data_IF_717314187338
#
_entry.id   IF_717314187338
#
_cell.length_a   1.000
_cell.length_b   1.000
_cell.length_c   1.000
_cell.angle_alpha   90.00
_cell.angle_beta   90.00
_cell.angle_gamma   90.00
#
_symmetry.space_group_name_H-M   'P 1'
#
loop_
_entity.id
_entity.type
_entity.pdbx_description
1 polymer ?
#
# COMPACT_ATOMS: atom_id res chain seq x y z
N UNK A 1 10.23 -10.10 -61.24
CA UNK A 1 9.26 -10.17 -59.88
C UNK A 1 9.52 -10.34 -58.88
N UNK A 2 9.51 -9.03 -58.16
CA UNK A 2 10.08 -8.68 -56.57
C UNK A 2 8.49 -9.19 -55.92
N UNK A 3 8.76 -9.71 -54.56
CA UNK A 3 7.78 -10.10 -53.50
C UNK A 3 7.60 -9.45 -53.06
N UNK A 4 6.35 -8.75 -53.12
CA UNK A 4 6.15 -7.39 -51.68
C UNK A 4 5.84 -7.85 -50.35
N UNK A 5 6.43 -8.12 -49.43
CA UNK A 5 6.76 -8.88 -48.18
C UNK A 5 5.76 -7.81 -47.27
N UNK A 6 4.43 -7.77 -46.98
CA UNK A 6 3.81 -6.98 -46.26
C UNK A 6 3.54 -7.26 -45.03
N UNK A 7 4.55 -6.48 -44.10
CA UNK A 7 4.75 -6.32 -42.78
C UNK A 7 3.26 -6.07 -41.49
N UNK A 8 2.43 -6.81 -41.68
CA UNK A 8 1.55 -6.11 -40.79
C UNK A 8 1.62 -5.92 -39.53
N UNK A 9 2.07 -4.63 -39.27
CA UNK A 9 2.51 -4.33 -37.54
C UNK A 9 1.19 -4.22 -36.98
N UNK A 10 0.84 -5.25 -36.59
CA UNK A 10 -0.35 -5.22 -35.77
C UNK A 10 0.32 -4.41 -34.49
N UNK A 11 -0.61 -2.82 -34.51
CA UNK A 11 -0.38 -2.15 -33.67
C UNK A 11 -1.04 -2.75 -32.39
N UNK A 12 -0.67 -2.77 -30.94
CA UNK A 12 -1.19 -3.30 -29.64
C UNK A 12 -1.20 -2.07 -29.18
N UNK A 13 -2.83 -1.87 -29.23
CA UNK A 13 -3.32 -0.66 -28.53
C UNK A 13 -3.28 -1.33 -27.21
N UNK A 14 -2.43 -0.30 -26.65
CA UNK A 14 -2.02 -0.16 -24.99
C UNK A 14 -3.54 0.38 -24.32
N UNK A 15 -4.34 -0.78 -23.72
CA UNK A 15 -5.35 -0.58 -23.82
C UNK A 15 -5.63 -0.27 -21.70
N UNK A 16 -4.88 0.65 -21.78
CA UNK A 16 -4.68 1.67 -20.67
C UNK A 16 -6.43 1.41 -20.10
N UNK A 17 -6.56 0.18 -18.90
CA UNK A 17 -7.61 0.42 -18.07
C UNK A 17 -7.66 1.70 -17.42
N UNK A 18 -8.98 2.50 -18.00
CA UNK A 18 -8.90 4.08 -17.49
C UNK A 18 -9.44 3.69 -16.12
N UNK A 19 -9.32 2.66 -15.46
CA UNK A 19 -9.62 2.33 -14.02
C UNK A 19 -8.87 1.35 -13.18
N UNK A 20 -7.75 1.47 -13.52
CA UNK A 20 -7.13 0.09 -12.85
C UNK A 20 -7.13 -0.39 -11.19
N UNK A 21 -7.50 -1.63 -10.77
CA UNK A 21 -7.54 -1.93 -9.92
C UNK A 21 -6.17 -1.83 -8.92
N UNK A 22 -6.72 -1.44 -7.47
CA UNK A 22 -5.38 -0.71 -6.81
C UNK A 22 -5.73 -1.73 -5.10
N UNK A 23 -4.89 -2.67 -5.66
CA UNK A 23 -4.06 -3.46 -4.43
C UNK A 23 -3.20 -3.03 -3.58
N UNK A 24 -3.49 -2.97 -2.25
CA UNK A 24 -2.69 -2.67 -1.13
C UNK A 24 -1.98 -3.59 -0.40
N UNK A 25 -1.33 -4.65 -0.17
CA UNK A 25 -0.59 -5.58 0.56
C UNK A 25 0.07 -4.94 1.56
N UNK A 26 -0.26 -4.08 2.95
CA UNK A 26 0.35 -4.20 3.94
C UNK A 26 0.38 -5.01 5.29
N UNK A 27 1.69 -5.47 5.53
CA UNK A 27 2.25 -6.34 6.42
C UNK A 27 2.52 -6.23 7.57
N UNK A 28 2.53 -6.88 8.74
CA UNK A 28 2.42 -6.31 9.76
C UNK A 28 3.86 -7.45 10.56
N UNK A 29 4.67 -5.90 11.27
CA UNK A 29 5.73 -6.45 12.02
C UNK A 29 7.19 -6.62 10.98
N UNK A 30 7.04 -6.89 9.06
CA UNK A 30 7.88 -7.29 8.49
C UNK A 30 8.99 -6.56 8.19
N UNK A 31 10.58 -7.05 8.71
CA UNK A 31 11.42 -6.13 8.21
C UNK A 31 11.63 -6.31 7.02
N UNK A 32 13.04 -5.06 6.73
CA UNK A 32 13.52 -5.11 5.47
C UNK A 32 14.22 -6.05 4.96
N UNK A 33 15.11 -6.80 5.25
CA UNK A 33 15.73 -8.19 5.32
C UNK A 33 14.70 -9.62 5.35
N UNK A 34 13.43 -9.62 5.63
CA UNK A 34 12.62 -10.45 6.04
C UNK A 34 12.35 -11.25 4.13
N UNK A 35 12.45 -10.49 2.75
CA UNK A 35 12.47 -11.14 1.62
C UNK A 35 13.70 -11.25 1.39
N UNK A 36 13.73 -12.53 0.33
CA UNK A 36 15.43 -12.65 -0.18
C UNK A 36 15.40 -11.57 -0.88
N UNK A 37 14.67 -10.49 -2.10
CA UNK A 37 14.64 -9.78 -3.01
C UNK A 37 15.64 -8.67 -2.46
N UNK A 38 15.78 -8.50 -1.10
CA UNK A 38 16.42 -7.50 -0.54
C UNK A 38 17.76 -7.87 0.60
N UNK A 39 17.89 -9.48 0.37
CA UNK A 39 19.56 -9.95 0.64
C UNK A 39 18.65 -10.75 2.06
N UNK A 40 17.49 -10.98 2.05
CA UNK A 40 17.29 -12.07 3.24
C UNK A 40 17.15 -13.75 2.71
N UNK A 41 17.62 -14.40 3.92
CA UNK A 41 17.95 -16.34 3.76
C UNK A 41 16.50 -16.52 3.19
N UNK A 42 15.48 -16.19 4.29
CA UNK A 42 14.20 -16.77 3.50
C UNK A 42 13.87 -16.54 1.91
N UNK A 43 13.00 -17.45 2.02
CA UNK A 43 12.87 -18.27 -0.04
C UNK A 43 11.43 -17.19 -0.14
N UNK A 44 11.26 -15.96 -0.57
CA UNK A 44 9.93 -15.25 -0.36
C UNK A 44 9.55 -15.78 -2.75
N UNK A 45 9.44 -16.63 -3.17
CA UNK A 45 9.53 -16.89 -4.43
C UNK A 45 8.20 -15.79 -5.21
N UNK A 46 7.38 -15.89 -4.57
CA UNK A 46 6.38 -15.12 -5.18
C UNK A 46 6.20 -12.89 -5.01
N UNK A 47 7.24 -13.00 -3.72
CA UNK A 47 7.24 -11.32 -4.15
C UNK A 47 8.83 -11.35 -4.56
N UNK A 48 9.47 -11.93 -4.74
CA UNK A 48 11.10 -11.71 -5.38
C UNK A 48 10.31 -12.08 -7.26
N UNK A 49 9.56 -12.38 -7.55
CA UNK A 49 8.78 -12.54 -8.84
C UNK A 49 8.54 -10.90 -8.81
N UNK A 50 7.38 -10.26 -7.70
CA UNK A 50 6.52 -9.13 -8.11
C UNK A 50 8.06 -7.69 -7.90
N UNK A 51 9.25 -8.29 -7.57
CA UNK A 51 10.29 -7.28 -7.48
C UNK A 51 10.86 -7.66 -8.65
N UNK A 52 10.82 -8.27 -9.49
CA UNK A 52 11.31 -8.41 -10.78
C UNK A 52 10.72 -8.15 -11.57
N UNK A 53 9.20 -8.43 -11.87
CA UNK A 53 8.32 -7.98 -12.74
C UNK A 53 7.47 -6.04 -12.83
N UNK A 54 8.08 -5.76 -11.44
CA UNK A 54 7.54 -4.09 -11.05
C UNK A 54 8.75 -3.65 -10.80
N UNK A 55 8.62 -2.60 -9.64
CA UNK A 55 9.64 -1.57 -8.88
C UNK A 55 10.22 -2.20 -7.07
N UNK A 56 11.15 -2.26 -7.35
CA UNK A 56 11.37 -2.06 -5.92
C UNK A 56 12.24 -1.19 -5.52
N UNK A 57 11.50 -0.54 -3.98
CA UNK A 57 12.10 0.55 -3.57
C UNK A 57 13.20 0.37 -2.66
N UNK A 58 14.24 0.50 -2.89
CA UNK A 58 15.55 0.50 -1.76
C UNK A 58 15.40 1.49 -0.03
N UNK A 59 14.99 1.98 -0.40
CA UNK A 59 14.72 3.38 0.53
C UNK A 59 13.15 3.64 0.86
N UNK A 60 12.34 2.93 1.07
CA UNK A 60 10.63 3.31 1.38
C UNK A 60 10.55 3.23 3.07
N UNK A 61 10.15 3.97 3.44
CA UNK A 61 9.59 4.41 5.13
C UNK A 61 8.23 4.61 5.16
N UNK A 62 8.51 3.53 6.32
CA UNK A 62 6.90 3.85 7.13
C UNK A 62 7.04 5.11 7.97
N UNK A 63 5.55 5.79 8.03
CA UNK A 63 5.53 7.22 9.05
C UNK A 63 6.05 6.94 11.01
N UNK A 64 5.73 5.36 11.08
CA UNK A 64 5.89 5.34 12.41
C UNK A 64 6.00 3.62 12.27
N UNK A 65 7.09 3.47 13.29
CA UNK A 65 7.51 2.17 13.55
C UNK A 65 6.77 1.41 14.46
N UNK A 66 5.23 1.49 14.55
CA UNK A 66 4.18 0.99 15.75
C UNK A 66 3.04 1.19 14.34
N UNK A 67 2.16 -0.38 14.35
CA UNK A 67 1.73 -0.39 14.05
C UNK A 67 -0.06 0.76 13.66
N UNK A 68 -0.94 1.18 14.47
CA UNK A 68 -1.80 1.79 14.97
C UNK A 68 -1.27 3.42 13.77
N UNK A 69 0.06 3.91 14.16
CA UNK A 69 0.44 5.47 13.95
C UNK A 69 0.46 5.16 12.70
N UNK A 70 1.61 4.18 12.02
CA UNK A 70 1.68 3.73 10.65
C UNK A 70 0.38 3.23 9.73
N UNK A 71 -0.54 2.60 10.14
CA UNK A 71 -1.78 2.73 9.37
C UNK A 71 -2.43 3.89 9.33
N UNK A 72 -2.33 4.68 9.73
CA UNK A 72 -3.33 5.98 10.14
C UNK A 72 -2.65 6.81 9.04
N UNK A 73 -1.48 6.77 9.04
CA UNK A 73 -0.41 7.35 7.98
C UNK A 73 -0.88 7.00 6.52
N UNK A 74 -0.84 5.32 6.64
CA UNK A 74 -1.06 4.95 5.04
C UNK A 74 -2.33 5.25 4.56
N UNK A 75 -3.47 5.22 5.68
CA UNK A 75 -5.03 5.12 5.42
C UNK A 75 -5.03 6.73 5.03
N UNK A 76 -4.65 7.39 5.43
CA UNK A 76 -5.11 8.99 5.59
C UNK A 76 -4.03 9.84 4.26
N UNK A 77 -3.23 9.37 4.00
CA UNK A 77 -1.83 10.30 3.69
C UNK A 77 -1.26 11.10 4.55
N UNK A 78 -1.64 11.28 5.88
CA UNK A 78 -1.29 12.32 6.53
C UNK A 78 -0.21 12.06 7.65
N UNK A 79 0.24 13.06 8.26
CA UNK A 79 1.08 12.42 9.39
C UNK A 79 -0.13 12.20 10.38
N UNK A 80 0.10 11.17 11.60
CA UNK A 80 -0.72 10.50 12.46
C UNK A 80 -0.87 11.58 13.94
N UNK A 81 0.35 11.80 14.27
CA UNK A 81 0.33 13.28 15.08
C UNK A 81 -1.19 13.74 14.97
N UNK A 82 -1.64 14.15 13.73
CA UNK A 82 -2.49 15.11 13.76
C UNK A 82 -4.31 14.02 14.17
N UNK A 83 -4.38 13.40 14.29
CA UNK A 83 -5.25 12.57 14.77
C UNK A 83 -5.30 12.05 15.91
N UNK A 84 -4.30 12.36 16.76
CA UNK A 84 -3.82 11.66 18.30
C UNK A 84 -3.49 10.23 18.40
N UNK A 85 -3.17 9.59 17.15
CA UNK A 85 -2.96 8.70 17.24
C UNK A 85 -1.11 8.32 17.42
N UNK A 86 -0.31 8.31 18.18
CA UNK A 86 0.97 8.52 18.37
C UNK A 86 1.65 6.92 18.75
N UNK A 87 1.00 6.17 19.56
CA UNK A 87 1.32 4.98 19.66
C UNK A 87 0.46 3.33 19.71
N UNK A 88 0.32 2.13 20.01
CA UNK A 88 -0.58 1.75 19.46
C UNK A 88 -1.99 2.15 20.51
N UNK A 89 -3.19 2.05 19.54
CA UNK A 89 -4.47 1.49 20.31
C UNK A 89 -4.37 0.79 20.50
N UNK A 90 -4.95 1.10 22.18
CA UNK A 90 -5.20 0.05 23.39
C UNK A 90 -6.98 0.57 23.98
N UNK A 91 -6.91 -0.25 25.10
CA UNK A 91 -8.38 0.38 26.26
C UNK A 91 -8.28 1.70 26.29
N UNK A 92 -9.81 2.24 26.54
CA UNK A 92 -9.79 3.50 26.77
C UNK A 92 -9.02 4.01 27.71
N UNK A 93 -8.70 3.36 29.27
CA UNK A 93 -7.95 3.98 29.89
C UNK A 93 -6.47 4.67 29.48
N UNK A 94 -5.95 3.60 28.89
CA UNK A 94 -4.43 3.63 28.55
C UNK A 94 -4.17 4.65 27.37
N UNK A 95 -5.36 4.48 26.60
CA UNK A 95 -5.00 5.86 25.25
C UNK A 95 -5.51 7.17 26.02
N UNK A 96 -6.12 7.36 27.26
CA UNK A 96 -6.32 8.78 28.16
C UNK A 96 -5.36 9.04 28.95
N UNK A 97 -4.64 7.44 29.31
CA UNK A 97 -3.17 8.26 30.13
C UNK A 97 -2.36 8.94 29.53
N UNK A 98 -2.29 8.08 27.76
CA UNK A 98 -1.38 8.43 27.00
C UNK A 98 -1.84 9.39 26.26
N UNK A 99 -2.84 10.37 26.49
CA UNK A 99 -3.51 11.83 25.62
C UNK A 99 -3.44 11.13 24.44
N UNK A 100 -3.94 10.12 23.70
CA UNK A 100 -3.99 9.13 22.30
C UNK A 100 -5.49 9.55 22.24
N UNK A 101 -6.06 9.59 20.85
CA UNK A 101 -7.20 9.32 20.50
C UNK A 101 -7.67 7.84 20.82
N UNK A 102 -9.22 7.77 20.68
CA UNK A 102 -9.83 6.16 20.94
C UNK A 102 -9.74 5.42 19.57
N UNK A 103 -9.76 5.67 17.93
CA UNK A 103 -10.26 5.70 17.04
C UNK A 103 -9.70 6.86 16.33
N UNK A 104 -9.64 6.02 14.79
CA UNK A 104 -9.19 7.42 13.77
C UNK A 104 -10.73 7.77 13.50
N UNK A 105 -10.58 9.75 13.77
CA UNK A 105 -12.08 10.37 13.49
C UNK A 105 -12.25 9.69 11.99
N UNK A 106 -13.71 8.72 12.28
CA UNK A 106 -14.77 9.02 11.14
C UNK A 106 -14.78 10.10 9.78
N UNK A 107 -14.45 11.21 10.17
CA UNK A 107 -14.15 12.55 9.39
C UNK A 107 -13.20 12.59 8.34
N UNK A 108 -11.88 11.65 8.99
CA UNK A 108 -10.90 11.56 8.25
C UNK A 108 -11.10 11.09 7.00
N UNK A 109 -10.41 12.07 6.24
CA UNK A 109 -9.72 11.72 4.58
C UNK A 109 -9.18 10.34 4.66
N UNK A 110 -9.91 9.29 3.74
CA UNK A 110 -9.27 7.61 3.74
C UNK A 110 -8.74 7.26 2.12
N UNK A 111 -7.93 6.92 1.73
CA UNK A 111 -8.13 6.28 0.57
C UNK A 111 -8.83 5.62 -0.04
N UNK A 112 -9.31 4.82 0.70
CA UNK A 112 -10.55 3.86 0.68
C UNK A 112 -12.21 4.92 0.16
N UNK A 113 -11.96 5.98 0.90
CA UNK A 113 -13.37 6.95 0.92
C UNK A 113 -13.27 7.93 -0.76
N UNK A 114 -12.14 8.11 -0.89
CA UNK A 114 -11.82 8.69 -1.78
C UNK A 114 -11.65 7.40 -3.70
N UNK A 115 -11.11 6.52 -3.38
CA UNK A 115 -11.66 5.77 -4.09
C UNK A 115 -13.27 5.57 -4.50
N UNK A 116 -13.85 5.18 -3.40
CA UNK A 116 -15.18 4.74 -3.27
C UNK A 116 -15.59 6.05 -4.09
N UNK A 117 -15.58 7.29 -3.55
CA UNK A 117 -16.15 8.66 -4.36
C UNK A 117 -16.22 8.80 -6.02
N UNK A 118 -14.88 8.16 -6.30
CA UNK A 118 -15.09 7.68 -7.91
C UNK A 118 -15.22 6.61 -8.47
N UNK A 119 -16.20 5.84 -7.69
CA UNK A 119 -16.83 4.45 -8.02
C UNK A 119 -16.02 2.94 -8.43
N UNK A 120 -15.20 3.25 -7.10
CA UNK A 120 -14.56 1.65 -7.00
C UNK A 120 -15.32 1.09 -5.38
N UNK A 121 -15.24 0.05 -6.05
CA UNK A 121 -15.87 -1.08 -5.07
C UNK A 121 -14.62 -1.43 -3.90
N UNK A 122 -14.89 -1.07 -2.90
CA UNK A 122 -13.43 -1.01 -1.29
C UNK A 122 -13.90 -2.11 -0.71
N UNK A 123 -12.58 -3.10 -0.29
CA UNK A 123 -13.09 -3.57 0.44
C UNK A 123 -11.07 -3.31 1.62
N UNK A 124 -11.59 -4.19 2.77
CA UNK A 124 -10.63 -4.43 4.29
C UNK A 124 -10.63 -5.61 4.59
N UNK A 125 -9.34 -6.47 4.26
CA UNK A 125 -9.38 -7.54 5.05
C UNK A 125 -8.17 -7.66 6.16
N UNK A 126 -8.30 -7.93 6.94
CA UNK A 126 -7.61 -8.53 8.61
C UNK A 126 -7.81 -7.04 9.35
#
# INVERSE_FOLDING_TARGET
>A
MKSLLAFLLSSFLLYSQDKPNVIVVFIDDMGYSDFSCFGGTVKTQHIDRLASEGIKFTNFYVNSPICSPSRVALTTGQYPHRYRITSYLNNRRDNNKRGMAQWLDPQAPTLAKQLKAHGYATGHFG
#
